data_IF_393241268307
#
_entry.id   IF_393241268307
#
_cell.length_a   1.000
_cell.length_b   1.000
_cell.length_c   1.000
_cell.angle_alpha   90.00
_cell.angle_beta   90.00
_cell.angle_gamma   90.00
#
_symmetry.space_group_name_H-M   'P 1'
#
loop_
_entity.id
_entity.type
_entity.pdbx_description
1 polymer ?
#
# COMPACT_ATOMS: atom_id res chain seq x y z
N UNK A 1 -21.32 -7.11 7.47
CA UNK A 1 -21.90 -6.00 7.33
C UNK A 1 -20.32 -4.82 7.45
N UNK A 2 -19.64 -4.60 6.79
CA UNK A 2 -18.17 -3.74 6.84
C UNK A 2 -18.97 -1.83 7.00
N UNK A 3 -18.63 -1.13 8.41
CA UNK A 3 -19.44 -0.16 8.38
C UNK A 3 -19.03 1.02 7.68
N UNK A 4 -19.95 1.54 6.81
CA UNK A 4 -19.46 2.86 5.86
C UNK A 4 -18.95 4.12 6.10
N UNK A 5 -18.81 4.03 8.11
CA UNK A 5 -18.20 5.18 8.66
C UNK A 5 -16.54 5.43 8.24
N UNK A 6 -15.76 4.18 7.76
CA UNK A 6 -14.55 4.31 7.30
C UNK A 6 -14.26 5.48 6.57
N UNK A 7 -14.94 5.11 5.05
CA UNK A 7 -14.95 5.77 3.90
C UNK A 7 -14.82 7.12 4.29
N UNK A 8 -15.55 7.81 4.40
CA UNK A 8 -15.63 9.84 4.44
C UNK A 8 -14.72 10.73 4.66
N UNK A 9 -13.51 9.67 4.82
CA UNK A 9 -12.13 10.76 5.40
C UNK A 9 -11.10 10.37 3.94
N UNK A 10 -11.53 10.08 2.77
CA UNK A 10 -11.00 9.94 1.93
C UNK A 10 -10.19 11.26 0.90
N UNK A 11 -9.68 12.34 1.68
CA UNK A 11 -9.57 13.54 1.47
C UNK A 11 -8.33 13.37 -0.19
N UNK A 12 -9.35 14.21 -1.56
CA UNK A 12 -8.80 14.25 -2.80
C UNK A 12 -8.25 15.63 -2.87
N UNK A 13 -7.29 15.91 -2.42
CA UNK A 13 -6.24 16.68 -2.97
C UNK A 13 -6.66 17.13 -4.37
N UNK A 14 -7.19 17.84 -5.00
CA UNK A 14 -6.71 18.08 -6.24
C UNK A 14 -6.29 19.92 -6.43
N UNK A 15 -5.03 20.12 -7.15
CA UNK A 15 -4.63 21.57 -7.14
C UNK A 15 -5.75 22.68 -8.35
N UNK A 16 -6.42 21.78 -8.68
CA UNK A 16 -6.78 22.66 -10.01
C UNK A 16 -8.34 23.00 -9.49
N UNK A 17 -8.78 23.56 -8.30
CA UNK A 17 -10.31 23.84 -8.40
C UNK A 17 -11.32 22.78 -8.89
N UNK A 18 -11.36 21.95 -9.07
CA UNK A 18 -12.46 21.15 -10.02
C UNK A 18 -13.23 20.10 -8.43
N UNK A 19 -14.48 20.92 -8.49
CA UNK A 19 -14.72 20.20 -7.26
C UNK A 19 -15.35 18.55 -7.57
N UNK A 20 -14.32 18.03 -8.30
CA UNK A 20 -14.68 16.28 -8.02
C UNK A 20 -14.48 15.46 -7.28
N UNK A 21 -15.66 15.18 -6.49
CA UNK A 21 -15.49 14.79 -5.40
C UNK A 21 -15.54 12.78 -5.52
N UNK A 22 -14.48 12.85 -5.32
CA UNK A 22 -13.83 10.85 -6.24
C UNK A 22 -14.05 10.13 -4.54
N UNK A 23 -15.48 9.06 -4.46
CA UNK A 23 -16.00 8.59 -3.63
C UNK A 23 -15.80 7.53 -3.57
N UNK A 24 -15.76 6.38 -4.84
CA UNK A 24 -16.06 5.17 -5.56
C UNK A 24 -14.87 4.60 -6.54
N UNK A 25 -14.41 3.75 -6.90
CA UNK A 25 -13.71 3.19 -8.03
C UNK A 25 -14.29 3.33 -9.38
N UNK A 26 -15.59 3.31 -9.01
CA UNK A 26 -16.05 4.06 -10.69
C UNK A 26 -15.49 5.35 -11.40
N UNK A 27 -15.56 6.39 -9.83
CA UNK A 27 -15.00 7.60 -10.38
C UNK A 27 -14.34 7.80 -11.23
N UNK A 28 -12.78 6.91 -10.17
CA UNK A 28 -11.41 7.07 -10.88
C UNK A 28 -11.14 6.64 -12.29
N UNK A 29 -11.98 5.29 -12.30
CA UNK A 29 -12.23 4.56 -13.44
C UNK A 29 -12.78 5.26 -14.67
N UNK A 30 -13.84 6.17 -14.22
CA UNK A 30 -14.83 6.91 -15.64
C UNK A 30 -13.55 7.99 -15.83
N UNK A 31 -12.57 8.84 -14.89
CA UNK A 31 -11.77 9.90 -15.38
C UNK A 31 -10.50 9.43 -15.92
N UNK A 32 -9.98 8.44 -15.49
CA UNK A 32 -8.93 7.56 -16.56
C UNK A 32 -9.48 7.27 -18.25
N UNK A 33 -10.90 6.53 -18.04
CA UNK A 33 -11.56 6.39 -19.36
C UNK A 33 -11.54 7.78 -20.46
N UNK A 34 -12.46 9.08 -19.53
CA UNK A 34 -12.43 10.26 -20.12
C UNK A 34 -11.53 10.79 -20.75
N UNK A 35 -10.08 10.98 -20.38
CA UNK A 35 -8.97 11.41 -19.71
C UNK A 35 -8.44 12.72 -19.51
N UNK A 36 -9.20 12.76 -18.34
CA UNK A 36 -9.23 13.69 -17.62
C UNK A 36 -8.05 13.53 -16.62
N UNK A 37 -7.59 12.75 -16.21
CA UNK A 37 -6.17 11.92 -15.90
C UNK A 37 -5.08 11.94 -16.82
N UNK A 38 -5.27 12.99 -17.25
CA UNK A 38 -3.50 12.61 -18.08
C UNK A 38 -2.07 11.95 -17.90
N UNK A 39 -1.91 12.42 -16.95
CA UNK A 39 -0.57 11.92 -15.76
C UNK A 39 -0.58 11.37 -14.38
N UNK A 40 -0.43 9.93 -14.85
CA UNK A 40 -0.68 8.80 -13.45
C UNK A 40 0.38 8.45 -12.68
N UNK A 41 0.91 8.46 -11.49
CA UNK A 41 1.98 7.60 -10.64
C UNK A 41 1.47 6.98 -9.72
N UNK A 42 1.89 5.70 -9.70
CA UNK A 42 1.64 4.43 -8.81
C UNK A 42 2.48 4.49 -7.73
N UNK A 43 2.30 4.29 -6.99
CA UNK A 43 3.23 3.71 -5.63
C UNK A 43 2.44 2.62 -5.03
N UNK A 44 3.33 1.68 -5.21
CA UNK A 44 3.12 0.18 -4.81
C UNK A 44 3.99 -0.08 -3.99
N UNK A 45 3.85 -0.72 -3.34
CA UNK A 45 5.22 -2.13 -2.35
C UNK A 45 4.65 -3.38 -2.32
N UNK A 46 5.27 -4.06 -1.73
CA UNK A 46 5.23 -5.45 -1.63
C UNK A 46 3.87 -6.13 -1.65
N UNK A 47 3.22 -5.52 -0.99
CA UNK A 47 1.59 -6.01 -0.73
C UNK A 47 0.86 -6.29 -2.72
N UNK A 48 1.38 -5.67 -3.46
CA UNK A 48 1.28 -6.12 -4.91
C UNK A 48 1.62 -7.67 -5.44
N UNK A 49 2.83 -7.72 -4.72
CA UNK A 49 3.08 -9.19 -5.73
C UNK A 49 2.66 -10.63 -4.68
N UNK A 50 2.40 -10.03 -3.65
CA UNK A 50 1.77 -11.37 -2.70
C UNK A 50 0.76 -12.48 -3.42
N UNK A 51 0.27 -12.04 -4.25
CA UNK A 51 -0.73 -13.17 -5.38
C UNK A 51 0.72 -13.99 -6.27
N UNK A 52 1.82 -13.90 -6.53
CA UNK A 52 2.73 -14.14 -6.90
C UNK A 52 3.63 -15.70 -6.29
N UNK A 53 3.13 -15.48 -4.95
CA UNK A 53 4.37 -16.35 -3.98
C UNK A 53 4.67 -15.75 -3.31
N UNK A 54 5.35 -14.40 -3.47
CA UNK A 54 6.21 -13.52 -2.63
C UNK A 54 5.43 -13.07 -1.39
N UNK A 55 6.04 -12.90 -0.39
CA UNK A 55 5.63 -12.82 0.81
C UNK A 55 5.96 -10.85 1.14
N UNK A 56 4.67 -10.59 1.77
CA UNK A 56 5.19 -9.43 2.43
C UNK A 56 5.90 -9.48 3.48
N UNK A 57 5.83 -7.67 3.93
CA UNK A 57 6.64 -8.10 5.25
C UNK A 57 6.15 -7.75 6.29
N UNK A 58 5.06 -7.67 6.39
CA UNK A 58 4.24 -6.85 7.56
C UNK A 58 2.34 -7.84 8.17
N UNK A 59 2.10 -8.74 6.86
CA UNK A 59 1.43 -9.57 6.74
C UNK A 59 0.99 -10.23 8.27
N UNK A 60 0.33 -10.59 8.90
CA UNK A 60 0.35 -11.75 10.17
C UNK A 60 0.50 -13.53 9.72
N UNK A 61 1.30 -14.07 10.42
CA UNK A 61 1.55 -15.79 9.92
C UNK A 61 2.07 -15.86 8.65
N UNK A 62 1.98 -14.89 7.72
CA UNK A 62 2.62 -14.87 5.77
C UNK A 62 3.70 -13.92 5.67
N UNK A 63 3.87 -12.74 6.45
CA UNK A 63 4.67 -12.00 6.25
C UNK A 63 5.91 -12.24 6.73
N UNK A 64 7.08 -11.77 6.35
CA UNK A 64 8.48 -12.14 6.36
C UNK A 64 8.85 -11.83 7.66
N UNK A 65 8.00 -11.07 8.53
CA UNK A 65 8.52 -10.24 10.36
C UNK A 65 8.45 -11.57 11.12
N UNK A 66 7.32 -11.68 10.73
CA UNK A 66 6.35 -13.33 11.66
C UNK A 66 7.84 -14.80 11.19
N UNK A 67 8.09 -14.79 10.10
CA UNK A 67 8.91 -15.99 9.66
C UNK A 67 9.94 -15.77 10.42
N UNK A 68 10.54 -15.03 10.41
CA UNK A 68 11.97 -14.84 10.62
C UNK A 68 12.64 -15.02 12.61
N UNK A 69 11.59 -15.37 13.11
CA UNK A 69 11.72 -15.56 14.76
C UNK A 69 12.80 -17.08 14.62
N UNK A 70 13.08 -17.59 13.97
CA UNK A 70 14.21 -18.41 13.85
C UNK A 70 15.12 -17.92 13.61
N UNK A 71 15.27 -16.60 12.96
CA UNK A 71 17.20 -16.54 12.69
C UNK A 71 16.68 -15.29 14.62
N UNK A 72 17.85 -15.44 15.28
CA UNK A 72 18.07 -14.85 16.44
C UNK A 72 18.68 -13.63 16.34
N UNK A 73 17.86 -12.59 15.57
CA UNK A 73 17.57 -11.29 15.49
C UNK A 73 17.26 -10.44 16.38
N UNK A 74 17.40 -9.11 17.12
CA UNK A 74 17.08 -8.75 18.07
C UNK A 74 15.87 -8.24 17.79
N UNK A 75 15.07 -7.76 16.69
CA UNK A 75 14.04 -6.98 16.01
C UNK A 75 14.07 -7.87 14.37
N UNK A 76 12.64 -7.60 13.94
CA UNK A 76 12.93 -8.57 12.91
C UNK A 76 13.30 -7.16 11.60
N UNK A 77 13.40 -5.57 11.84
CA UNK A 77 13.91 -5.13 10.85
C UNK A 77 15.19 -5.19 10.73
N UNK A 78 16.04 -6.15 12.09
CA UNK A 78 17.45 -6.11 12.01
C UNK A 78 18.15 -6.18 10.52
N UNK A 79 17.55 -7.61 10.32
CA UNK A 79 18.19 -8.10 8.73
C UNK A 79 18.10 -7.09 7.80
N UNK A 80 17.55 -6.08 7.80
CA UNK A 80 17.22 -5.07 6.47
C UNK A 80 18.35 -3.60 7.41
N UNK A 81 18.91 -3.84 8.31
CA UNK A 81 19.74 -2.61 8.66
C UNK A 81 21.14 -3.07 8.34
N UNK A 82 21.80 -2.00 7.84
CA UNK A 82 23.23 -2.19 6.98
C UNK A 82 24.08 -2.18 8.14
N UNK A 83 23.92 -1.72 9.41
CA UNK A 83 24.62 -2.11 10.17
C UNK A 83 24.89 -3.49 11.07
N UNK A 84 23.61 -4.24 10.83
CA UNK A 84 23.41 -5.28 11.52
C UNK A 84 24.34 -6.61 10.69
N UNK A 85 24.29 -6.17 9.29
CA UNK A 85 24.95 -6.95 8.09
C UNK A 85 26.00 -6.99 8.32
N UNK A 86 26.77 -5.93 8.29
CA UNK A 86 28.13 -5.60 8.46
C UNK A 86 29.17 -6.15 9.75
N UNK A 87 28.32 -6.70 10.98
CA UNK A 87 29.10 -6.89 12.29
C UNK A 87 28.84 -8.70 12.35
#
# INVERSE_FOLDING_TARGET
KISTKQFESRRTFCSTGSNIILRKLSDVASMLKNGDAKNVVIVAGAGISTPSGIPDFRTPGSGLYDNLQHFKIPYPEAIFDIDFFHH
#
